data_IF_478310490623
#
_entry.id   IF_478310490623
#
_cell.length_a   1.000
_cell.length_b   1.000
_cell.length_c   1.000
_cell.angle_alpha   90.00
_cell.angle_beta   90.00
_cell.angle_gamma   90.00
#
_symmetry.space_group_name_H-M   'P 1'
#
loop_
_entity.id
_entity.type
_entity.pdbx_description
1 polymer ?
#
# COMPACT_ATOMS: atom_id res chain seq x y z
N UNK A 1 -28.03 17.15 8.30
CA UNK A 1 -26.64 16.26 8.99
C UNK A 1 -26.80 15.12 8.14
N UNK A 2 -27.00 14.51 6.69
CA UNK A 2 -26.83 13.82 6.48
C UNK A 2 -25.16 13.21 6.13
N UNK A 3 -25.13 12.03 7.26
CA UNK A 3 -23.93 11.12 6.94
C UNK A 3 -23.82 10.09 6.06
N UNK A 4 -23.12 10.78 4.95
CA UNK A 4 -22.73 9.73 4.11
C UNK A 4 -21.59 9.48 4.20
N UNK A 5 -21.86 8.36 4.88
CA UNK A 5 -20.22 7.37 4.83
C UNK A 5 -20.34 6.19 3.32
N UNK A 6 -19.89 6.74 2.35
CA UNK A 6 -19.35 6.52 1.60
C UNK A 6 -17.95 6.53 1.51
N UNK A 7 -17.64 4.95 1.38
CA UNK A 7 -16.56 4.18 1.55
C UNK A 7 -15.60 4.88 0.49
N UNK A 8 -14.29 5.38 1.37
CA UNK A 8 -13.94 6.64 0.46
C UNK A 8 -12.58 6.20 -0.12
N UNK A 9 -12.89 5.11 -1.33
CA UNK A 9 -12.00 4.26 -2.51
C UNK A 9 -11.79 5.41 -3.39
N UNK A 10 -12.64 6.72 -3.36
CA UNK A 10 -12.13 7.16 -4.81
C UNK A 10 -11.27 8.50 -4.04
N UNK A 11 -11.06 9.03 -2.93
CA UNK A 11 -10.44 9.72 -2.88
C UNK A 11 -8.88 10.21 -2.79
N UNK A 12 -9.11 11.02 -4.24
CA UNK A 12 -7.56 11.23 -4.60
C UNK A 12 -6.31 10.85 -3.46
N UNK A 13 -5.31 10.20 -3.35
CA UNK A 13 -4.45 10.02 -2.51
C UNK A 13 -3.72 11.67 -1.84
N UNK A 14 -3.43 11.89 -0.88
CA UNK A 14 -2.88 13.05 -0.50
C UNK A 14 -1.27 13.17 -0.55
N UNK A 15 -0.76 13.95 -0.34
CA UNK A 15 0.71 13.55 0.22
C UNK A 15 0.99 13.35 1.31
N UNK A 16 0.21 12.96 2.11
CA UNK A 16 0.20 12.71 3.37
C UNK A 16 0.73 11.21 3.35
N UNK A 17 -1.00 10.83 2.62
CA UNK A 17 -1.33 9.49 2.00
C UNK A 17 -0.41 8.25 1.22
N UNK A 18 0.99 9.46 0.66
CA UNK A 18 1.94 8.70 -0.52
C UNK A 18 2.85 8.68 0.88
N UNK A 19 3.18 9.53 1.11
CA UNK A 19 3.93 9.40 2.62
C UNK A 19 4.28 8.14 3.49
N UNK A 20 2.93 7.65 3.89
CA UNK A 20 2.90 6.33 5.06
C UNK A 20 2.87 5.24 3.56
N UNK A 21 2.36 5.39 2.45
CA UNK A 21 2.66 4.42 1.62
C UNK A 21 3.77 3.92 1.23
N UNK A 22 4.89 5.02 1.22
CA UNK A 22 6.15 5.26 0.63
C UNK A 22 6.95 4.23 2.55
N UNK A 23 6.66 4.88 3.37
CA UNK A 23 6.81 4.32 4.54
C UNK A 23 6.70 2.57 5.06
N UNK A 24 5.64 2.24 4.33
CA UNK A 24 5.19 0.89 4.41
C UNK A 24 6.15 -0.01 2.84
N UNK A 25 6.30 0.80 2.14
CA UNK A 25 6.89 0.47 0.71
C UNK A 25 8.21 -0.08 0.81
N UNK A 26 9.05 1.33 1.91
CA UNK A 26 10.40 1.28 2.40
C UNK A 26 10.81 -0.45 3.18
N UNK A 27 9.94 -0.35 4.39
CA UNK A 27 10.42 -1.36 5.62
C UNK A 27 9.84 -2.37 5.01
N UNK A 28 9.00 -3.06 3.74
CA UNK A 28 8.72 -4.06 2.59
C UNK A 28 9.69 -4.28 1.83
N UNK A 29 10.34 -3.55 1.66
CA UNK A 29 11.89 -3.55 0.64
C UNK A 29 12.66 -3.96 1.20
N UNK A 30 12.92 -3.71 2.61
CA UNK A 30 14.24 -3.38 3.27
C UNK A 30 14.02 -5.43 3.91
N UNK A 31 12.52 -5.67 4.04
CA UNK A 31 12.32 -7.04 5.14
C UNK A 31 12.72 -8.57 3.81
N UNK A 32 12.12 -7.91 2.91
CA UNK A 32 11.75 -8.86 1.64
C UNK A 32 13.60 -8.76 0.92
N UNK A 33 14.76 -8.02 0.63
CA UNK A 33 15.59 -7.65 0.31
C UNK A 33 15.23 -7.50 -1.13
N UNK A 34 14.20 -6.19 -1.87
CA UNK A 34 14.30 -6.18 -2.80
C UNK A 34 14.50 -4.99 -3.06
N UNK A 35 15.12 -5.20 -4.64
CA UNK A 35 15.97 -3.63 -4.74
C UNK A 35 15.00 -2.74 -5.65
N UNK A 36 14.96 -1.68 -4.68
CA UNK A 36 14.54 -0.02 -5.60
C UNK A 36 14.20 -0.37 -6.62
N UNK A 37 15.41 -0.97 -7.55
CA UNK A 37 15.65 -0.53 -9.17
C UNK A 37 14.95 -1.45 -10.23
N UNK A 38 14.31 -2.89 -9.31
CA UNK A 38 13.51 -3.33 -10.21
C UNK A 38 12.72 -3.38 -10.00
N UNK A 39 11.74 -3.91 -11.65
CA UNK A 39 10.61 -3.64 -11.68
C UNK A 39 9.29 -4.30 -10.61
N UNK A 40 9.93 -5.19 -9.71
CA UNK A 40 9.43 -6.05 -8.70
C UNK A 40 8.82 -4.71 -7.66
N UNK A 41 9.94 -4.12 -7.26
CA UNK A 41 9.47 -2.64 -6.73
C UNK A 41 8.82 -1.58 -7.16
N UNK A 42 8.22 -1.40 -8.29
CA UNK A 42 7.93 -0.65 -8.81
C UNK A 42 5.85 -1.55 -8.95
N UNK A 43 6.14 -2.49 -8.68
CA UNK A 43 5.13 -3.97 -8.66
C UNK A 43 4.20 -3.19 -6.89
N UNK A 44 5.52 -3.43 -6.52
CA UNK A 44 4.66 -3.68 -4.58
C UNK A 44 4.50 -2.45 -4.45
N UNK A 45 5.11 -1.08 -4.77
CA UNK A 45 4.38 0.20 -4.63
C UNK A 45 2.88 0.88 -5.23
N UNK A 46 2.56 -0.14 -6.58
CA UNK A 46 1.39 0.49 -6.95
C UNK A 46 0.43 -0.87 -5.79
N UNK A 47 0.90 -2.17 -5.68
CA UNK A 47 0.34 -2.77 -4.46
C UNK A 47 -0.32 -2.54 -3.66
N UNK A 48 1.02 -1.40 -3.07
CA UNK A 48 0.09 -1.01 -1.53
C UNK A 48 -0.87 0.21 -1.66
N UNK A 49 -0.26 1.06 -2.68
CA UNK A 49 -0.99 2.42 -2.94
C UNK A 49 -2.57 1.85 -3.57
N UNK A 50 -2.85 0.44 -4.17
CA UNK A 50 -4.24 -0.01 -4.69
C UNK A 50 -4.86 -0.62 -2.89
N UNK A 51 -4.36 -1.26 -2.56
CA UNK A 51 -4.61 -2.04 -1.00
C UNK A 51 -5.07 -0.48 0.09
N UNK A 52 -4.50 0.10 -0.33
CA UNK A 52 -4.73 1.52 0.86
C UNK A 52 -5.59 2.33 0.38
N UNK A 53 -5.93 2.77 -0.93
CA UNK A 53 -7.31 2.82 -1.58
C UNK A 53 -8.12 2.16 -1.38
N UNK A 54 -8.22 0.83 -0.92
CA UNK A 54 -9.20 -0.20 -0.72
C UNK A 54 -9.65 0.34 1.05
N UNK A 55 -8.91 0.87 1.26
CA UNK A 55 -9.12 1.38 2.92
C UNK A 55 -8.41 0.37 3.94
N UNK A 56 -7.29 -0.39 3.35
CA UNK A 56 -6.88 -0.97 3.53
C UNK A 56 -5.50 -0.33 4.59
N UNK A 57 -5.23 0.51 5.47
CA UNK A 57 -4.08 1.35 6.10
C UNK A 57 -3.37 0.76 7.16
N UNK A 58 -3.60 -0.17 7.48
CA UNK A 58 -2.63 -1.34 8.61
C UNK A 58 -1.36 -1.61 7.72
N UNK A 59 -0.33 -1.37 8.46
CA UNK A 59 0.66 -2.09 7.85
C UNK A 59 1.30 -3.28 8.06
N UNK A 60 0.67 -4.03 9.14
CA UNK A 60 0.94 -5.44 8.98
C UNK A 60 -0.21 -6.52 8.09
N UNK A 61 -1.63 -5.24 7.87
CA UNK A 61 -2.90 -6.71 7.09
C UNK A 61 -2.13 -5.62 5.49
N UNK A 62 -0.87 -5.21 4.93
CA UNK A 62 -0.52 -5.02 3.45
C UNK A 62 0.27 -5.73 3.82
N UNK A 63 1.26 -5.82 4.63
CA UNK A 63 2.62 -6.73 4.64
C UNK A 63 1.64 -8.40 4.78
N UNK A 64 0.60 -8.88 5.51
CA UNK A 64 -0.25 -9.94 4.73
C UNK A 64 -0.51 -10.15 3.56
N UNK A 65 -1.12 -9.38 2.79
CA UNK A 65 -1.68 -9.74 1.37
C UNK A 65 -0.64 -9.24 0.69
N UNK A 66 0.38 -8.76 0.55
CA UNK A 66 1.38 -8.65 -0.07
C UNK A 66 2.26 -9.90 -0.63
N UNK A 67 2.48 -10.40 1.06
CA UNK A 67 3.06 -12.04 1.07
C UNK A 67 2.68 -12.75 0.71
N UNK A 68 1.04 -12.85 0.78
CA UNK A 68 0.66 -14.12 0.38
C UNK A 68 0.51 -13.94 -1.27
N UNK A 69 0.27 -12.82 -1.81
CA UNK A 69 0.55 -12.11 -3.29
C UNK A 69 1.26 -12.75 -4.16
N UNK A 70 2.91 -12.97 -3.53
CA UNK A 70 4.24 -13.20 -3.89
C UNK A 70 4.19 -14.52 -3.63
N UNK A 71 3.37 -15.27 -3.31
CA UNK A 71 3.45 -16.92 -2.81
C UNK A 71 2.51 -18.16 -3.91
N UNK A 72 2.20 -17.47 -4.86
CA UNK A 72 1.32 -18.77 -5.51
C UNK A 72 1.76 -19.13 -7.09
#
# INVERSE_FOLDING_TARGET
MSSDFRPRHDEPLGPADLEICQGVFDVICEEQGISRDVGEAAILAALIIELYRQGVRDVQALRTLIGTVGKA
#
